data_IF_118790147565
#
_entry.id   IF_118790147565
#
_cell.length_a   1.000
_cell.length_b   1.000
_cell.length_c   1.000
_cell.angle_alpha   90.00
_cell.angle_beta   90.00
_cell.angle_gamma   90.00
#
_symmetry.space_group_name_H-M   'P 1'
#
loop_
_entity.id
_entity.type
_entity.pdbx_description
1 polymer ?
#
# COMPACT_ATOMS: atom_id res chain seq x y z
N UNK A 1 -0.39 16.34 -27.27
CA UNK A 1 -1.00 16.02 -25.86
C UNK A 1 -2.07 16.44 -25.49
N UNK A 2 -3.04 15.28 -25.26
CA UNK A 2 -4.23 15.94 -24.80
C UNK A 2 -4.14 16.24 -23.85
N UNK A 3 -5.34 17.54 -23.41
CA UNK A 3 -5.00 18.73 -22.22
C UNK A 3 -6.30 17.95 -21.07
N UNK A 4 -6.26 18.91 -19.93
CA UNK A 4 -7.38 18.40 -18.92
C UNK A 4 -8.70 18.92 -19.68
N UNK A 5 -9.01 19.77 -19.71
CA UNK A 5 -10.39 20.28 -20.76
C UNK A 5 -10.65 19.55 -21.98
N UNK A 6 -9.93 18.82 -21.86
CA UNK A 6 -9.87 17.91 -23.68
C UNK A 6 -10.81 16.32 -22.33
N UNK A 7 -9.35 15.94 -21.97
CA UNK A 7 -10.15 15.03 -21.04
C UNK A 7 -11.48 14.63 -20.28
N UNK A 8 -11.92 16.38 -19.59
CA UNK A 8 -13.05 16.55 -19.39
C UNK A 8 -13.99 16.65 -20.32
N UNK A 9 -13.87 16.97 -21.18
CA UNK A 9 -15.21 16.77 -22.36
C UNK A 9 -15.61 15.25 -22.93
N UNK A 10 -14.53 14.42 -23.17
CA UNK A 10 -14.55 13.13 -23.15
C UNK A 10 -15.93 12.49 -22.77
N UNK A 11 -16.85 11.38 -23.17
CA UNK A 11 -17.31 10.50 -22.39
C UNK A 11 -16.24 9.31 -21.46
N UNK A 12 -17.19 9.37 -20.33
CA UNK A 12 -16.81 8.53 -19.16
C UNK A 12 -15.82 7.43 -19.85
N UNK A 13 -16.70 6.76 -20.07
CA UNK A 13 -16.79 5.24 -20.98
C UNK A 13 -15.51 5.25 -21.84
N UNK A 14 -15.15 6.06 -22.59
CA UNK A 14 -13.92 6.76 -23.34
C UNK A 14 -12.62 6.74 -23.02
N UNK A 15 -12.80 7.27 -21.67
CA UNK A 15 -11.48 7.67 -20.54
C UNK A 15 -10.88 6.23 -20.52
N UNK A 16 -9.23 6.18 -21.40
CA UNK A 16 -8.38 5.13 -21.35
C UNK A 16 -7.11 5.12 -20.80
N UNK A 17 -6.54 6.84 -21.00
CA UNK A 17 -5.05 6.40 -20.89
C UNK A 17 -5.15 7.55 -19.79
N UNK A 18 -3.86 7.42 -19.03
CA UNK A 18 -3.37 8.18 -18.10
C UNK A 18 -2.88 9.59 -18.59
N UNK A 19 -3.00 10.50 -17.53
CA UNK A 19 -2.79 11.94 -17.86
C UNK A 19 -2.00 12.54 -16.91
N UNK A 20 -0.52 12.94 -17.05
CA UNK A 20 0.04 13.45 -16.23
C UNK A 20 -0.23 15.21 -16.17
N UNK A 21 -0.90 16.02 -15.22
CA UNK A 21 -0.55 17.05 -14.75
C UNK A 21 -0.08 18.21 -14.73
N UNK A 22 0.10 19.24 -15.64
CA UNK A 22 1.46 19.99 -15.02
C UNK A 22 0.90 21.32 -14.32
N UNK A 23 1.85 22.11 -13.96
CA UNK A 23 1.35 23.27 -12.97
C UNK A 23 0.25 23.96 -13.50
N UNK A 24 0.60 24.06 -14.58
CA UNK A 24 -0.66 25.10 -15.70
C UNK A 24 -2.22 24.28 -15.91
N UNK A 25 -2.17 23.05 -15.90
CA UNK A 25 -3.78 22.29 -16.12
C UNK A 25 -4.24 22.57 -14.65
N UNK A 26 -3.01 22.67 -13.25
CA UNK A 26 -3.90 22.92 -11.66
C UNK A 26 -5.05 23.53 -11.91
N UNK A 27 -5.05 24.95 -12.52
CA UNK A 27 -6.28 25.61 -12.49
C UNK A 27 -6.98 25.69 -13.23
N UNK A 28 -7.63 24.50 -14.42
CA UNK A 28 -8.43 23.78 -14.81
C UNK A 28 -8.80 23.20 -13.29
N UNK A 29 -8.20 22.49 -13.86
CA UNK A 29 -8.92 20.93 -12.02
C UNK A 29 -9.12 21.63 -11.50
N UNK A 30 -8.67 22.78 -10.53
CA UNK A 30 -9.54 23.31 -9.42
C UNK A 30 -10.72 23.77 -9.81
N UNK A 31 -11.13 24.34 -10.73
CA UNK A 31 -12.27 25.23 -11.05
C UNK A 31 -12.95 23.46 -12.14
N UNK A 32 -12.60 22.77 -12.18
CA UNK A 32 -13.87 21.81 -12.42
C UNK A 32 -13.65 20.75 -11.68
N UNK A 33 -13.34 21.05 -10.29
CA UNK A 33 -13.28 19.76 -9.12
C UNK A 33 -14.53 19.07 -9.16
N UNK A 34 -15.66 20.01 -8.88
CA UNK A 34 -16.87 19.30 -8.76
C UNK A 34 -17.49 18.55 -9.26
N UNK A 35 -16.83 18.68 -11.65
CA UNK A 35 -17.28 17.59 -12.82
C UNK A 35 -16.20 16.37 -12.38
N UNK A 36 -15.34 16.46 -11.50
CA UNK A 36 -14.43 15.57 -11.93
C UNK A 36 -14.79 14.85 -10.62
N UNK A 37 -15.24 15.15 -9.72
CA UNK A 37 -15.59 14.45 -8.30
C UNK A 37 -17.40 13.32 -8.76
N UNK A 38 -18.15 14.39 -9.67
CA UNK A 38 -19.01 13.60 -10.26
C UNK A 38 -18.94 12.80 -11.37
N UNK A 39 -18.05 12.96 -12.00
CA UNK A 39 -17.12 11.67 -12.73
C UNK A 39 -16.75 10.71 -11.91
N UNK A 40 -16.34 10.63 -11.10
CA UNK A 40 -15.48 9.59 -10.14
C UNK A 40 -16.85 9.18 -9.96
N UNK A 41 -17.96 9.49 -9.04
CA UNK A 41 -19.23 9.12 -9.01
C UNK A 41 -20.46 8.54 -9.68
N UNK A 42 -20.32 8.83 -10.64
CA UNK A 42 -20.57 7.91 -11.88
C UNK A 42 -19.85 6.59 -12.20
N UNK A 43 -18.18 7.09 -12.12
CA UNK A 43 -17.86 5.61 -12.59
C UNK A 43 -17.56 4.73 -11.51
N UNK A 44 -18.08 5.07 -10.54
CA UNK A 44 -18.76 4.13 -9.48
C UNK A 44 -19.58 3.71 -9.75
N UNK A 45 -20.68 4.10 -9.63
CA UNK A 45 -22.01 3.64 -9.99
C UNK A 45 -22.28 2.84 -10.98
N UNK A 46 -21.57 3.15 -12.26
CA UNK A 46 -21.28 2.02 -13.31
C UNK A 46 -20.22 1.26 -13.38
N UNK A 47 -19.61 1.28 -13.02
CA UNK A 47 -18.33 0.35 -12.55
C UNK A 47 -17.39 0.42 -13.80
N UNK A 48 -16.70 1.63 -13.72
CA UNK A 48 -15.93 2.07 -14.63
C UNK A 48 -14.93 1.82 -14.20
N UNK A 49 -13.75 0.77 -13.86
CA UNK A 49 -12.96 0.83 -12.98
C UNK A 49 -11.63 1.60 -13.89
N UNK A 50 -10.97 1.81 -14.99
CA UNK A 50 -10.31 2.49 -15.90
C UNK A 50 -10.78 4.00 -15.49
N UNK A 51 -11.36 4.67 -16.07
CA UNK A 51 -11.90 5.86 -16.07
C UNK A 51 -11.64 6.46 -14.57
N UNK A 52 -12.15 6.03 -13.42
CA UNK A 52 -12.42 6.23 -11.98
C UNK A 52 -10.84 6.51 -11.41
N UNK A 53 -9.83 5.39 -12.08
CA UNK A 53 -8.20 5.45 -11.67
C UNK A 53 -7.84 6.77 -12.78
N UNK A 54 -7.68 7.46 -13.39
CA UNK A 54 -7.69 8.58 -14.41
C UNK A 54 -8.09 9.77 -13.52
N UNK A 55 -9.17 9.94 -13.16
CA UNK A 55 -10.24 11.07 -12.54
C UNK A 55 -9.34 11.00 -11.03
N UNK A 56 -8.98 10.12 -10.04
CA UNK A 56 -8.58 9.89 -9.26
C UNK A 56 -7.74 10.79 -9.13
N UNK A 57 -6.50 9.79 -10.66
CA UNK A 57 -5.46 10.56 -10.42
C UNK A 57 -5.14 11.91 -10.75
N UNK A 58 -5.70 12.80 -11.70
CA UNK A 58 -6.03 13.68 -12.06
C UNK A 58 -6.13 15.07 -10.45
N UNK A 59 -7.05 14.49 -9.72
CA UNK A 59 -7.13 15.19 -8.78
C UNK A 59 -5.59 15.11 -7.61
N UNK A 60 -5.51 13.61 -7.44
CA UNK A 60 -4.03 13.54 -7.14
C UNK A 60 -3.07 14.23 -6.92
N UNK A 61 -2.88 14.38 -8.30
CA UNK A 61 -1.87 15.15 -8.88
C UNK A 61 -1.75 16.65 -8.64
N UNK A 62 -2.99 17.02 -8.77
CA UNK A 62 -3.31 18.72 -8.51
C UNK A 62 -3.35 18.72 -7.32
N UNK A 63 -3.67 18.07 -6.79
CA UNK A 63 -3.45 18.50 -5.23
C UNK A 63 -2.28 18.51 -4.49
N UNK A 64 -1.34 17.57 -5.01
CA UNK A 64 0.28 17.33 -4.65
C UNK A 64 0.98 18.47 -4.90
N UNK A 65 0.33 19.25 -6.39
CA UNK A 65 1.40 20.14 -6.87
C UNK A 65 0.65 21.60 -5.95
N UNK A 66 -0.38 21.14 -5.51
CA UNK A 66 -0.79 22.93 -5.20
C UNK A 66 -1.80 22.37 -3.79
N UNK A 67 -1.90 21.51 -2.50
CA UNK A 67 -2.25 21.34 -1.80
C UNK A 67 -3.10 22.42 -0.66
N UNK A 68 -2.94 23.48 -0.80
CA UNK A 68 -3.71 24.91 0.22
C UNK A 68 -4.46 24.94 -0.62
N UNK A 69 -4.55 25.34 -2.16
CA UNK A 69 -5.44 25.80 -3.25
C UNK A 69 -6.75 24.43 -3.33
N UNK A 70 -6.11 23.64 -3.28
CA UNK A 70 -7.18 22.07 -3.16
C UNK A 70 -7.88 22.02 -2.13
N UNK A 71 -7.40 22.33 -1.15
CA UNK A 71 -8.05 22.35 0.14
C UNK A 71 -8.88 23.18 0.79
N UNK A 72 -8.88 24.82 -0.33
CA UNK A 72 -9.31 26.01 -0.23
C UNK A 72 -10.93 25.29 -1.10
N UNK A 73 -10.19 24.77 -1.95
CA UNK A 73 -11.50 24.48 -3.54
C UNK A 73 -12.51 23.44 -2.37
N UNK A 74 -12.17 22.51 -2.09
CA UNK A 74 -12.77 21.21 -1.21
C UNK A 74 -13.85 22.25 -0.34
N UNK A 75 -13.92 23.43 -0.10
CA UNK A 75 -14.54 23.82 1.19
C UNK A 75 -15.25 24.97 0.65
N UNK A 76 -15.53 24.81 -0.88
CA UNK A 76 -16.10 25.81 -2.08
C UNK A 76 -17.93 25.24 -2.30
N UNK A 77 -18.64 25.77 -2.04
CA UNK A 77 -19.86 25.82 -2.72
C UNK A 77 -19.51 25.62 -4.36
N UNK A 78 -20.32 24.88 -5.05
CA UNK A 78 -20.44 24.55 -6.34
C UNK A 78 -22.10 24.06 -6.56
N UNK A 79 -23.03 24.78 -7.06
CA UNK A 79 -23.81 24.44 -7.86
C UNK A 79 -25.18 23.83 -7.21
N UNK A 80 -25.20 23.72 -5.61
CA UNK A 80 -25.76 23.48 -4.37
C UNK A 80 -25.27 22.81 -3.23
N UNK A 81 -24.08 22.32 -3.44
CA UNK A 81 -23.19 21.05 -2.76
C UNK A 81 -21.88 21.52 -2.28
N UNK A 82 -21.08 21.32 -1.53
CA UNK A 82 -19.91 21.43 -1.52
C UNK A 82 -18.81 20.26 -1.96
N UNK A 83 -18.12 20.34 -2.54
CA UNK A 83 -16.91 19.38 -3.12
C UNK A 83 -16.64 18.32 -2.15
N UNK A 84 -16.24 18.81 -1.31
CA UNK A 84 -15.92 17.80 0.31
C UNK A 84 -16.90 16.95 0.32
N UNK A 85 -18.00 17.70 0.14
CA UNK A 85 -19.20 16.41 0.70
C UNK A 85 -19.49 15.43 -0.32
N UNK A 86 -19.47 15.56 -1.82
CA UNK A 86 -19.11 15.15 -2.53
C UNK A 86 -18.25 13.96 -2.61
N UNK A 87 -16.75 14.05 -2.25
CA UNK A 87 -15.84 13.39 -1.15
C UNK A 87 -16.12 12.12 -0.65
N UNK A 88 -16.65 13.09 0.03
CA UNK A 88 -16.69 11.84 1.78
C UNK A 88 -18.03 11.13 0.66
N UNK A 89 -19.21 11.57 0.07
CA UNK A 89 -19.66 10.47 -0.81
C UNK A 89 -18.90 9.24 -1.82
N UNK A 90 -18.13 9.58 -2.50
CA UNK A 90 -17.12 8.78 -2.98
C UNK A 90 -16.41 7.74 -2.03
N UNK A 91 -16.18 8.10 -0.89
CA UNK A 91 -15.52 7.50 -0.03
C UNK A 91 -16.27 6.26 0.86
N UNK A 92 -17.69 6.51 1.07
CA UNK A 92 -18.60 5.73 1.84
C UNK A 92 -19.21 4.56 0.61
N UNK A 93 -19.14 5.46 -0.29
CA UNK A 93 -19.65 4.13 -1.79
C UNK A 93 -18.60 3.34 -2.22
N UNK A 94 -17.04 3.74 -2.25
CA UNK A 94 -15.78 3.21 -2.40
C UNK A 94 -16.01 1.59 -1.43
N UNK A 95 -16.02 2.60 -0.42
CA UNK A 95 -15.76 1.58 0.68
C UNK A 95 -17.15 0.34 1.25
N UNK A 96 -18.13 0.52 0.56
CA UNK A 96 -19.39 -0.36 0.66
C UNK A 96 -18.99 -1.39 0.16
N UNK A 97 -19.82 -2.59 1.30
CA UNK A 97 -19.83 -3.99 0.31
C UNK A 97 -19.77 -4.40 -1.08
N UNK A 98 -20.94 -3.34 -1.74
CA UNK A 98 -21.32 -3.32 -2.90
C UNK A 98 -20.38 -3.23 -3.98
N UNK A 99 -19.15 -2.55 -3.66
CA UNK A 99 -18.07 -1.57 -4.67
C UNK A 99 -16.64 -2.83 -4.50
N UNK A 100 -17.13 -3.68 -3.92
CA UNK A 100 -16.02 -4.89 -3.66
C UNK A 100 -15.39 -5.33 -5.32
N UNK A 101 -16.55 -5.80 -6.24
CA UNK A 101 -15.94 -6.37 -7.32
C UNK A 101 -14.89 -5.02 -8.40
N UNK A 102 -15.46 -3.40 -7.66
CA UNK A 102 -14.56 -2.13 -8.43
C UNK A 102 -12.98 -2.12 -7.90
N UNK A 103 -13.00 -2.44 -6.84
CA UNK A 103 -11.88 -2.24 -5.77
C UNK A 103 -10.70 -3.05 -6.40
N UNK A 104 -11.20 -3.93 -7.09
CA UNK A 104 -10.49 -5.12 -7.30
C UNK A 104 -9.55 -5.00 -8.69
N UNK A 105 -10.03 -4.00 -9.41
CA UNK A 105 -10.20 -3.68 -11.09
C UNK A 105 -9.18 -2.38 -10.97
N UNK A 106 -8.73 -1.56 -10.10
CA UNK A 106 -8.37 -0.55 -10.44
C UNK A 106 -7.37 -0.04 -8.74
N UNK A 107 -5.89 0.39 -8.82
CA UNK A 107 -5.40 0.53 -8.26
C UNK A 107 -6.05 1.90 -6.96
N UNK A 108 -6.08 0.99 -6.25
CA UNK A 108 -7.21 1.42 -5.08
C UNK A 108 -6.19 2.75 -3.97
N UNK A 109 -4.73 2.43 -4.22
CA UNK A 109 -4.04 3.40 -3.26
C UNK A 109 -4.19 4.59 -3.74
N UNK A 110 -4.48 5.02 -4.66
CA UNK A 110 -4.45 6.33 -5.53
C UNK A 110 -5.29 7.05 -4.97
N UNK A 111 -6.62 6.17 -4.35
CA UNK A 111 -7.82 6.68 -3.72
C UNK A 111 -7.29 6.92 -2.27
N UNK A 112 -6.57 5.91 -1.48
CA UNK A 112 -6.43 5.99 -0.46
C UNK A 112 -5.14 7.47 -0.24
N UNK A 113 -3.95 7.92 -1.08
CA UNK A 113 -2.97 8.76 -1.02
C UNK A 113 -4.41 10.28 -1.19
N UNK A 114 -5.15 10.40 -1.68
CA UNK A 114 -6.32 11.57 -1.69
C UNK A 114 -6.87 11.44 0.37
N UNK A 115 -6.82 10.50 0.73
CA UNK A 115 -7.60 10.64 1.73
C UNK A 115 -6.75 10.63 2.70
N UNK A 116 -5.42 10.15 2.68
CA UNK A 116 -4.15 10.74 3.61
C UNK A 116 -3.95 12.28 3.42
N UNK A 117 -4.04 12.85 2.61
CA UNK A 117 -3.54 14.26 1.98
C UNK A 117 -4.69 15.05 2.51
N UNK A 118 -5.93 14.82 2.45
CA UNK A 118 -7.22 15.63 2.91
C UNK A 118 -7.15 15.58 4.44
N UNK A 119 -6.86 14.13 4.77
CA UNK A 119 -6.83 13.97 6.35
C UNK A 119 -6.04 14.23 7.17
N UNK A 120 -4.68 14.35 6.30
CA UNK A 120 -3.50 15.45 7.02
C UNK A 120 -3.88 16.66 6.95
N UNK A 121 -4.61 17.85 6.23
CA UNK A 121 -4.69 18.54 5.88
C UNK A 121 -5.40 19.54 7.38
N UNK A 122 -4.56 20.53 7.65
CA UNK A 122 -4.92 21.41 9.19
C UNK A 122 -6.44 21.79 8.76
N UNK A 123 -6.66 22.47 7.39
CA UNK A 123 -7.74 23.50 6.78
C UNK A 123 -8.99 21.99 7.06
N UNK A 124 -9.07 20.79 6.73
CA UNK A 124 -10.06 19.91 6.49
C UNK A 124 -10.39 19.18 7.63
N UNK A 125 -9.29 18.61 8.26
CA UNK A 125 -9.25 17.58 8.86
C UNK A 125 -10.41 17.58 9.90
N UNK A 126 -10.84 19.02 10.69
CA UNK A 126 -11.89 18.93 11.85
C UNK A 126 -13.21 18.56 10.71
N UNK A 127 -13.61 19.37 9.38
CA UNK A 127 -14.71 19.16 8.77
C UNK A 127 -14.44 17.84 8.23
N UNK A 128 -13.83 17.28 7.85
CA UNK A 128 -13.71 15.41 7.37
C UNK A 128 -14.16 14.32 7.99
N UNK A 129 -13.65 15.07 9.42
CA UNK A 129 -12.94 13.79 10.26
C UNK A 129 -14.47 12.81 10.82
N UNK A 130 -15.66 13.34 10.73
CA UNK A 130 -16.74 12.62 11.18
C UNK A 130 -17.31 12.17 9.74
N UNK A 131 -17.42 12.39 8.83
CA UNK A 131 -17.98 11.80 7.52
C UNK A 131 -17.17 11.50 6.92
N UNK A 132 -15.89 11.37 7.03
CA UNK A 132 -14.81 10.07 6.64
C UNK A 132 -14.97 8.94 7.48
N UNK A 133 -14.50 9.58 8.50
CA UNK A 133 -13.97 8.79 9.87
C UNK A 133 -14.77 7.29 10.04
N UNK A 134 -16.68 7.79 9.87
CA UNK A 134 -17.36 6.66 9.63
C UNK A 134 -17.35 5.39 8.56
N UNK A 135 -17.14 6.31 7.02
CA UNK A 135 -17.10 4.88 6.31
C UNK A 135 -15.77 4.10 6.57
N UNK A 136 -14.64 4.95 7.04
CA UNK A 136 -13.22 3.90 7.50
C UNK A 136 -13.20 2.99 8.25
N UNK A 137 -14.00 3.35 9.34
CA UNK A 137 -14.53 2.29 10.73
C UNK A 137 -15.06 1.12 10.12
N UNK A 138 -16.48 1.75 9.55
CA UNK A 138 -16.92 0.16 9.21
C UNK A 138 -16.63 -0.16 8.12
N UNK A 139 -15.55 0.03 7.28
CA UNK A 139 -15.09 -0.83 6.21
C UNK A 139 -13.81 -1.68 7.35
N UNK A 140 -13.17 -0.84 8.27
CA UNK A 140 -11.81 -1.25 8.87
C UNK A 140 -12.78 -2.43 9.75
N UNK A 141 -13.28 -2.62 10.45
CA UNK A 141 -14.31 -3.17 11.19
C UNK A 141 -15.29 -4.42 11.01
N UNK A 142 -15.62 -4.30 9.61
CA UNK A 142 -15.53 -5.30 9.07
C UNK A 142 -14.74 -6.56 8.53
N UNK A 143 -14.77 -7.35 9.34
CA UNK A 143 -13.70 -8.41 9.32
C UNK A 143 -13.95 -9.55 8.20
N UNK A 144 -15.51 -9.64 7.54
CA UNK A 144 -15.76 -10.18 6.45
C UNK A 144 -15.11 -9.91 4.99
N UNK A 145 -14.64 -9.07 4.86
CA UNK A 145 -13.68 -8.53 3.92
C UNK A 145 -12.35 -8.55 3.86
N UNK A 146 -11.67 -9.09 5.20
CA UNK A 146 -10.38 -8.90 5.62
C UNK A 146 -9.86 -10.08 4.45
N UNK A 147 -10.33 -10.91 3.83
CA UNK A 147 -9.66 -11.94 2.60
C UNK A 147 -9.36 -11.36 1.41
N UNK A 148 -9.91 -10.30 0.96
CA UNK A 148 -9.72 -9.45 -0.01
C UNK A 148 -8.11 -8.83 -0.28
N UNK A 149 -7.93 -7.84 -0.14
CA UNK A 149 -6.92 -6.74 -0.40
C UNK A 149 -6.44 -6.52 1.09
N UNK A 150 -5.45 -7.13 1.55
CA UNK A 150 -5.12 -6.45 2.68
C UNK A 150 -4.77 -4.94 2.88
N UNK A 151 -4.51 -4.48 2.03
CA UNK A 151 -4.34 -2.78 2.16
C UNK A 151 -5.17 -1.83 2.52
N UNK A 152 -6.76 -2.62 2.08
CA UNK A 152 -7.59 -1.59 1.97
C UNK A 152 -8.26 -1.40 3.26
N UNK A 153 -7.93 -2.27 4.27
CA UNK A 153 -7.87 -2.60 6.11
C UNK A 153 -7.14 -1.93 6.43
N UNK A 154 -5.74 -1.60 6.38
CA UNK A 154 -4.43 -1.12 6.67
C UNK A 154 -4.61 0.51 5.99
N UNK A 155 -5.13 0.77 4.95
CA UNK A 155 -4.85 1.98 4.37
C UNK A 155 -6.12 3.09 5.20
N UNK A 156 -7.28 2.18 5.46
CA UNK A 156 -8.14 2.43 6.28
C UNK A 156 -7.69 2.47 7.67
N UNK A 157 -7.13 2.24 8.53
CA UNK A 157 -6.44 2.61 10.05
C UNK A 157 -5.41 3.33 9.76
N UNK A 158 -4.93 3.73 8.68
CA UNK A 158 -3.77 4.91 8.57
C UNK A 158 -4.13 5.61 8.24
N UNK A 159 -5.26 5.85 7.54
CA UNK A 159 -6.27 6.98 7.24
C UNK A 159 -6.68 7.82 8.60
N UNK A 160 -7.74 6.80 9.51
CA UNK A 160 -8.02 7.45 11.05
C UNK A 160 -6.56 7.60 11.53
N UNK A 161 -5.69 7.08 11.92
CA UNK A 161 -4.51 7.46 12.48
C UNK A 161 -4.09 9.18 12.26
N UNK A 162 -4.05 9.41 10.77
CA UNK A 162 -3.78 10.67 10.53
C UNK A 162 -4.78 11.64 10.90
N UNK A 163 -6.16 11.13 10.64
CA UNK A 163 -7.11 11.95 10.93
C UNK A 163 -7.43 12.18 12.60
N UNK A 164 -7.02 11.74 13.19
CA UNK A 164 -6.80 11.54 14.72
C UNK A 164 -5.46 12.07 15.43
N UNK A 165 -4.55 12.43 14.17
CA UNK A 165 -3.05 12.99 15.09
C UNK A 165 -3.19 14.35 14.89
N UNK A 166 -3.59 15.05 16.30
CA UNK A 166 -3.23 16.38 16.85
C UNK A 166 -5.22 16.90 16.79
N UNK A 167 -5.99 16.24 16.16
CA UNK A 167 -7.66 16.67 16.78
C UNK A 167 -8.14 16.34 17.72
N UNK A 168 -8.57 16.82 19.05
CA UNK A 168 -9.27 16.58 20.11
C UNK A 168 -10.82 16.18 19.82
N UNK A 169 -11.17 16.90 18.78
CA UNK A 169 -12.52 17.21 18.44
C UNK A 169 -13.00 15.12 17.25
N UNK A 170 -12.43 15.17 16.77
CA UNK A 170 -12.22 13.97 15.85
C UNK A 170 -11.88 12.81 16.74
N UNK A 171 -10.97 12.78 17.91
CA UNK A 171 -10.51 11.58 19.13
C UNK A 171 -12.41 11.49 19.78
N UNK A 172 -12.96 12.82 20.43
CA UNK A 172 -13.98 12.85 20.69
C UNK A 172 -15.31 12.33 19.85
N UNK A 173 -15.15 12.58 18.68
CA UNK A 173 -16.61 12.11 17.73
C UNK A 173 -16.53 10.51 17.67
N UNK A 174 -15.02 10.38 17.70
CA UNK A 174 -14.81 8.43 16.73
C UNK A 174 -14.34 7.74 18.02
N UNK A 175 -14.29 8.42 19.51
CA UNK A 175 -13.87 7.48 20.21
C UNK A 175 -14.96 6.04 20.77
N UNK A 176 -16.26 6.74 20.25
CA UNK A 176 -17.46 5.49 20.87
C UNK A 176 -17.51 4.46 19.74
N UNK A 177 -16.33 4.10 18.77
CA UNK A 177 -16.41 3.01 18.05
C UNK A 177 -14.91 2.11 19.01
N UNK A 178 -14.67 2.43 19.95
CA UNK A 178 -13.47 1.56 20.81
C UNK A 178 -13.80 0.33 20.56
N UNK A 179 -15.12 -0.17 21.46
CA UNK A 179 -15.26 -1.49 21.45
C UNK A 179 -15.28 -2.52 20.22
N UNK A 180 -15.56 -1.97 19.16
CA UNK A 180 -15.77 -2.28 17.86
C UNK A 180 -14.38 -2.67 16.99
N UNK A 181 -13.47 -1.66 17.18
CA UNK A 181 -12.16 -1.69 16.67
C UNK A 181 -11.53 -2.87 17.61
N UNK A 182 -11.48 -2.56 19.14
CA UNK A 182 -11.19 -3.75 19.85
C UNK A 182 -11.60 -5.50 19.86
N UNK A 183 -12.26 -5.59 19.16
CA UNK A 183 -13.01 -6.61 18.71
C UNK A 183 -12.56 -7.01 17.31
N UNK A 184 -12.17 -5.95 16.31
CA UNK A 184 -11.64 -6.39 14.78
C UNK A 184 -9.87 -6.70 14.95
N UNK A 185 -9.51 -6.32 16.26
CA UNK A 185 -8.03 -6.21 16.49
C UNK A 185 -8.03 -7.64 16.61
N UNK A 186 -8.87 -8.46 17.94
CA UNK A 186 -8.59 -9.70 18.42
C UNK A 186 -9.15 -10.31 17.26
N UNK A 187 -10.12 -10.38 16.27
CA UNK A 187 -10.35 -11.57 14.96
C UNK A 187 -9.73 -11.01 13.88
N UNK A 188 -8.57 -9.95 13.88
CA UNK A 188 -7.37 -9.84 12.81
C UNK A 188 -6.60 -10.72 12.79
N UNK A 189 -5.89 -11.89 12.04
CA UNK A 189 -4.64 -12.41 11.80
C UNK A 189 -3.46 -11.42 11.43
N UNK A 190 -3.91 -10.31 10.85
CA UNK A 190 -2.34 -9.16 10.10
C UNK A 190 -1.91 -8.61 11.02
N UNK A 191 -0.79 -8.75 11.63
CA UNK A 191 0.27 -8.46 12.95
C UNK A 191 0.38 -6.98 12.74
N UNK A 192 0.51 -6.87 11.22
CA UNK A 192 0.50 -4.92 11.05
C UNK A 192 -0.45 -4.13 11.60
N UNK A 193 -1.53 -4.73 10.46
CA UNK A 193 -2.69 -4.26 10.71
C UNK A 193 -3.15 -4.03 12.55
N UNK A 194 -3.20 -5.27 13.65
CA UNK A 194 -3.37 -5.21 14.72
C UNK A 194 -2.43 -3.72 15.23
N UNK A 195 -1.24 -3.96 15.21
CA UNK A 195 -0.32 -3.01 15.52
C UNK A 195 -1.29 -0.94 14.91
N UNK A 196 -1.92 -1.24 13.96
CA UNK A 196 -2.41 0.25 13.54
C UNK A 196 -3.89 -0.01 14.23
N UNK A 197 -4.54 -1.10 14.79
CA UNK A 197 -5.89 -0.51 15.62
C UNK A 197 -5.15 -0.21 16.69
N UNK A 198 -3.90 -1.23 17.42
CA UNK A 198 -3.52 -0.73 18.74
C UNK A 198 -3.27 0.99 19.10
N UNK A 199 -2.45 1.46 17.99
CA UNK A 199 -2.28 3.05 18.19
C UNK A 199 -3.62 3.69 17.62
N UNK A 200 -4.81 3.17 17.13
CA UNK A 200 -6.02 4.10 16.85
C UNK A 200 -6.63 4.10 18.35
N UNK A 201 -6.93 2.75 19.23
CA UNK A 201 -7.13 2.92 20.63
C UNK A 201 -6.46 3.93 21.89
N UNK A 202 -4.91 3.63 21.61
CA UNK A 202 -4.39 4.50 22.34
C UNK A 202 -3.92 5.66 22.18
N UNK A 203 -4.74 6.12 20.83
CA UNK A 203 -4.94 7.86 20.94
C UNK A 203 -6.06 7.90 20.90
N UNK A 204 -7.05 7.10 20.89
CA UNK A 204 -8.08 7.22 22.09
C UNK A 204 -7.78 7.81 23.68
N UNK A 205 -7.15 6.61 24.51
CA UNK A 205 -6.80 6.74 25.39
C UNK A 205 -5.81 8.00 25.77
N UNK A 206 -5.29 8.00 25.39
CA UNK A 206 -4.10 9.03 25.83
C UNK A 206 -4.61 10.52 25.61
N UNK A 207 -5.92 10.73 24.89
CA UNK A 207 -6.67 11.80 24.77
C UNK A 207 -7.61 12.09 25.88
N UNK A 208 -8.70 10.77 25.81
CA UNK A 208 -9.46 10.30 27.39
C UNK A 208 -9.26 9.38 27.83
N UNK A 209 -8.65 9.15 29.26
CA UNK A 209 -8.29 7.79 29.89
C UNK A 209 -9.41 6.79 30.38
N UNK A 210 -10.24 7.36 30.70
CA UNK A 210 -11.74 6.68 30.74
C UNK A 210 -12.06 6.09 29.65
N UNK A 211 -11.72 6.18 28.21
CA UNK A 211 -12.59 5.50 27.31
C UNK A 211 -12.35 4.11 27.39
N UNK A 212 -11.23 3.38 27.67
CA UNK A 212 -11.07 2.24 27.93
C UNK A 212 -11.84 1.15 28.51
N UNK A 213 -11.87 2.24 29.72
CA UNK A 213 -13.25 1.78 30.80
C UNK A 213 -14.35 1.22 30.50
N UNK A 214 -14.67 2.44 29.48
CA UNK A 214 -15.81 2.08 29.03
C UNK A 214 -16.06 1.11 27.91
N UNK A 215 -15.15 0.85 27.63
CA UNK A 215 -15.08 -0.31 26.07
C UNK A 215 -15.41 -1.57 26.83
N UNK A 216 -15.74 -2.67 25.87
CA UNK A 216 -15.84 -3.93 26.04
C UNK A 216 -14.78 -4.77 25.08
N UNK A 217 -13.68 -4.54 25.81
CA UNK A 217 -12.48 -5.28 25.36
C UNK A 217 -12.13 -6.41 26.60
N UNK A 218 -10.88 -7.15 25.87
CA UNK A 218 -10.22 -8.04 26.69
C UNK A 218 -9.18 -7.46 28.16
N UNK A 219 -9.13 -7.60 29.22
CA UNK A 219 -8.44 -7.04 30.28
C UNK A 219 -6.85 -6.86 29.89
N UNK A 220 -6.25 -7.85 29.23
CA UNK A 220 -4.72 -7.96 29.04
C UNK A 220 -4.50 -6.92 27.84
N UNK A 221 -5.37 -6.48 26.82
CA UNK A 221 -5.37 -6.18 26.09
C UNK A 221 -5.95 -4.38 26.01
N UNK A 222 -6.62 -4.22 27.24
CA UNK A 222 -6.96 -3.01 28.00
C UNK A 222 -5.57 -2.75 28.63
N UNK A 223 -5.06 -3.59 29.53
CA UNK A 223 -4.03 -3.37 30.54
C UNK A 223 -2.77 -2.82 29.38
N UNK A 224 -2.31 -3.65 28.79
CA UNK A 224 -1.54 -3.45 27.59
C UNK A 224 -1.82 -2.46 26.83
N UNK A 225 -2.72 -1.69 26.39
CA UNK A 225 -2.93 -0.39 25.50
C UNK A 225 -2.64 0.64 26.73
N UNK A 226 -3.14 0.65 27.85
CA UNK A 226 -2.97 1.80 29.10
C UNK A 226 -1.04 1.51 29.72
N UNK A 227 -0.66 1.01 29.19
CA UNK A 227 0.73 0.70 29.54
C UNK A 227 1.54 1.34 29.15
N UNK A 228 1.28 1.71 27.36
CA UNK A 228 1.94 2.10 25.98
C UNK A 228 2.52 3.78 26.25
N UNK A 229 3.42 4.09 26.12
CA UNK A 229 4.57 5.03 25.98
C UNK A 229 4.04 5.67 25.14
N UNK A 230 3.70 7.25 25.70
CA UNK A 230 3.50 8.45 24.32
C UNK A 230 4.82 9.08 23.87
N UNK A 231 5.89 8.42 23.31
CA UNK A 231 7.30 8.99 22.59
C UNK A 231 7.77 8.19 21.24
N UNK A 232 8.69 8.14 21.04
CA UNK A 232 9.11 8.10 19.80
C UNK A 232 9.24 6.33 19.98
N UNK A 233 9.26 6.16 20.81
CA UNK A 233 8.95 4.05 21.37
C UNK A 233 7.45 3.56 21.03
N UNK A 234 6.60 4.59 20.90
CA UNK A 234 5.33 3.91 20.96
C UNK A 234 4.94 2.79 19.79
N UNK A 235 5.40 2.30 18.57
CA UNK A 235 5.28 1.75 17.32
C UNK A 235 6.33 0.37 18.31
N UNK A 236 7.46 0.72 18.54
CA UNK A 236 8.37 -1.09 19.14
C UNK A 236 7.29 -1.37 20.20
N UNK A 237 6.79 -0.38 21.20
CA UNK A 237 6.01 -0.51 22.48
C UNK A 237 4.72 -1.43 21.82
N UNK A 238 4.04 -1.41 20.89
CA UNK A 238 2.88 -2.00 20.30
C UNK A 238 3.53 -3.20 19.82
N UNK A 239 4.46 -3.01 18.92
CA UNK A 239 4.97 -4.46 18.49
C UNK A 239 5.43 -5.36 19.89
N UNK A 240 6.17 -4.78 20.83
CA UNK A 240 6.51 -6.32 21.87
C UNK A 240 5.71 -6.57 22.77
N UNK A 241 4.35 -5.38 22.73
CA UNK A 241 2.95 -5.93 23.33
C UNK A 241 2.44 -6.99 22.71
N UNK A 242 2.04 -6.77 21.37
CA UNK A 242 1.37 -7.69 20.52
C UNK A 242 1.81 -9.04 20.63
N UNK A 243 3.31 -8.73 20.11
CA UNK A 243 4.25 -10.35 20.19
C UNK A 243 3.89 -10.89 21.79
N UNK A 244 4.05 -10.78 22.92
CA UNK A 244 3.45 -11.22 24.14
C UNK A 244 1.55 -11.54 24.37
N UNK A 245 1.06 -10.54 23.44
CA UNK A 245 -0.48 -10.66 23.57
C UNK A 245 -1.06 -11.67 22.77
N UNK A 246 -0.66 -12.04 21.43
CA UNK A 246 -0.97 -12.89 20.27
C UNK A 246 -0.40 -14.58 20.33
N UNK A 247 0.82 -14.42 21.32
CA UNK A 247 1.54 -15.63 22.04
C UNK A 247 0.59 -16.48 23.07
N UNK A 248 -0.14 -15.96 24.02
CA UNK A 248 -1.40 -16.24 24.73
C UNK A 248 -2.56 -16.58 23.73
N UNK A 249 -2.96 -15.41 23.20
CA UNK A 249 -4.42 -15.40 22.55
C UNK A 249 -5.08 -16.25 20.94
N UNK A 250 -3.33 -15.40 20.06
CA UNK A 250 -3.80 -15.96 18.57
C UNK A 250 -2.75 -16.93 18.57
N UNK A 251 -1.96 -17.71 19.13
CA UNK A 251 -0.60 -18.86 18.96
C UNK A 251 -0.86 -19.46 17.68
N UNK A 252 -2.22 -19.64 17.11
CA UNK A 252 -2.20 -20.91 15.95
C UNK A 252 -2.78 -19.78 14.60
N UNK A 253 -2.85 -18.29 14.81
CA UNK A 253 -3.58 -17.79 13.98
C UNK A 253 -2.20 -16.50 13.48
N UNK A 254 -1.54 -16.42 13.81
CA UNK A 254 -0.22 -15.57 13.83
C UNK A 254 1.11 -16.68 14.84
N UNK A 255 2.00 -16.64 13.75
CA UNK A 255 2.75 -17.17 13.92
C UNK A 255 4.73 -16.51 13.79
N UNK A 256 5.29 -16.26 14.65
CA UNK A 256 6.20 -15.05 14.91
C UNK A 256 7.17 -16.20 14.82
N UNK A 257 8.24 -15.62 13.75
CA UNK A 257 9.49 -16.60 13.46
C UNK A 257 11.04 -15.22 13.50
N UNK A 258 11.69 -15.79 14.62
CA UNK A 258 13.03 -14.78 14.61
C UNK A 258 13.87 -15.30 13.52
N UNK A 259 14.28 -14.30 12.25
CA UNK A 259 15.02 -14.32 11.71
C UNK A 259 16.48 -13.79 11.53
N UNK A 260 17.22 -14.48 11.49
CA UNK A 260 18.72 -13.90 11.57
C UNK A 260 19.20 -13.28 10.25
N UNK A 261 19.24 -13.07 9.04
CA UNK A 261 19.03 -12.05 7.79
C UNK A 261 18.09 -12.69 6.54
N UNK A 262 18.05 -11.76 6.09
CA UNK A 262 17.04 -11.70 4.74
C UNK A 262 17.88 -11.38 4.03
N UNK A 263 18.14 -11.79 2.18
CA UNK A 263 18.87 -11.22 1.12
C UNK A 263 18.33 -11.65 0.07
N UNK A 264 18.77 -10.97 -0.93
CA UNK A 264 18.34 -10.99 -2.17
C UNK A 264 19.74 -11.04 -3.23
N UNK A 265 19.68 -12.18 -4.27
CA UNK A 265 21.43 -12.10 -4.37
C UNK A 265 22.48 -11.56 -3.71
N UNK A 266 22.60 -12.10 -2.85
CA UNK A 266 23.90 -11.90 -2.04
C UNK A 266 23.58 -10.65 -1.07
N UNK A 267 22.72 -9.70 -2.07
CA UNK A 267 22.64 -8.96 -0.94
C UNK A 267 21.63 -8.41 0.29
N UNK A 268 21.95 -7.86 1.56
CA UNK A 268 21.50 -8.29 2.85
C UNK A 268 20.43 -6.71 2.36
N UNK A 269 18.89 -7.50 2.84
CA UNK A 269 17.71 -6.55 2.93
C UNK A 269 17.45 -6.23 4.22
N UNK A 270 17.61 -7.18 5.38
CA UNK A 270 17.54 -6.83 6.54
C UNK A 270 18.18 -7.76 7.34
N UNK A 271 18.70 -7.71 8.63
CA UNK A 271 19.18 -8.63 10.03
C UNK A 271 18.56 -8.52 11.27
N UNK A 272 18.56 -9.66 11.39
CA UNK A 272 17.84 -9.70 13.07
C UNK A 272 16.40 -8.99 12.99
N UNK A 273 15.19 -9.73 12.88
CA UNK A 273 13.83 -9.55 12.46
C UNK A 273 13.08 -10.57 13.12
N UNK A 274 11.50 -10.37 12.93
CA UNK A 274 10.57 -10.92 13.18
C UNK A 274 9.66 -11.10 12.19
N UNK A 275 9.21 -12.22 11.43
CA UNK A 275 8.38 -12.47 10.68
C UNK A 275 7.33 -12.99 10.94
N UNK A 276 5.96 -12.27 10.82
CA UNK A 276 4.73 -13.23 11.22
C UNK A 276 3.94 -13.57 10.26
N UNK A 277 4.13 -14.85 10.07
CA UNK A 277 3.38 -15.46 9.51
C UNK A 277 1.62 -15.47 9.80
N UNK A 278 0.59 -15.34 8.89
CA UNK A 278 -0.82 -15.46 8.93
C UNK A 278 -1.00 -16.54 8.15
N UNK A 279 -2.64 -16.30 7.67
CA UNK A 279 -3.42 -17.24 7.27
C UNK A 279 -3.13 -16.83 5.91
N UNK A 280 -2.99 -15.18 5.29
CA UNK A 280 -2.99 -15.02 4.29
C UNK A 280 -2.26 -13.86 3.46
N UNK A 281 -0.79 -13.58 4.81
CA UNK A 281 0.22 -12.95 4.07
C UNK A 281 1.12 -13.12 5.40
N UNK A 282 2.46 -13.13 4.69
CA UNK A 282 3.81 -12.87 5.54
C UNK A 282 3.90 -11.26 6.31
N UNK A 283 4.07 -10.66 7.05
CA UNK A 283 4.95 -9.19 7.60
C UNK A 283 6.06 -9.94 8.04
N UNK A 284 6.77 -8.92 7.36
CA UNK A 284 8.20 -8.62 7.95
C UNK A 284 8.46 -6.97 8.22
N UNK A 285 8.68 -7.19 9.70
CA UNK A 285 8.77 -5.92 9.98
C UNK A 285 10.47 -5.31 10.09
N UNK A 286 10.66 -4.35 9.51
CA UNK A 286 12.18 -4.03 9.67
C UNK A 286 12.76 -3.57 10.52
N UNK A 287 13.99 -3.86 11.05
CA UNK A 287 14.76 -3.04 11.80
C UNK A 287 14.29 -1.89 12.01
N UNK A 288 14.81 -1.18 13.58
CA UNK A 288 14.64 0.76 13.67
C UNK A 288 13.55 0.58 14.47
N UNK A 289 12.91 0.20 14.65
CA UNK A 289 11.40 0.26 15.51
C UNK A 289 10.35 1.74 15.20
N UNK A 290 10.51 2.05 13.98
CA UNK A 290 9.53 3.04 13.33
C UNK A 290 8.25 2.36 12.71
N UNK A 291 8.13 1.27 12.96
CA UNK A 291 7.05 0.56 12.42
C UNK A 291 7.36 0.33 10.83
N UNK A 292 8.83 0.43 10.32
CA UNK A 292 8.69 0.25 8.55
C UNK A 292 8.80 -1.77 8.66
N UNK A 293 8.05 -2.18 7.52
CA UNK A 293 7.45 -3.11 7.04
C UNK A 293 7.49 -3.83 5.57
N UNK A 294 7.87 -4.66 5.41
CA UNK A 294 7.33 -5.12 4.11
C UNK A 294 6.53 -6.48 4.06
N UNK A 295 5.58 -6.62 3.24
CA UNK A 295 4.09 -7.62 3.22
C UNK A 295 4.20 -8.51 1.77
N UNK A 296 3.93 -10.04 2.55
CA UNK A 296 4.09 -10.82 1.13
C UNK A 296 2.69 -11.59 1.14
N UNK A 297 1.70 -11.02 0.51
CA UNK A 297 0.42 -12.17 0.44
C UNK A 297 1.14 -13.45 -0.45
N UNK A 298 0.56 -14.01 0.06
CA UNK A 298 0.85 -15.72 -0.22
C UNK A 298 0.01 -15.88 -2.11
N UNK A 299 -0.57 -15.25 -2.09
CA UNK A 299 -1.05 -15.32 -4.10
C UNK A 299 0.44 -14.50 -4.36
N UNK A 300 1.44 -13.96 -4.06
CA UNK A 300 2.10 -13.41 -4.23
C UNK A 300 3.58 -14.15 -4.61
N UNK A 301 3.70 -15.13 -3.83
CA UNK A 301 4.30 -16.33 -4.20
C UNK A 301 4.49 -17.19 -5.00
N UNK A 302 5.08 -17.55 -5.91
CA UNK A 302 5.45 -17.88 -6.49
C UNK A 302 5.55 -19.48 -6.44
N UNK A 303 6.40 -19.59 -5.11
CA UNK A 303 7.06 -21.21 -4.75
C UNK A 303 7.69 -20.89 -3.84
N UNK A 304 8.02 -21.97 -2.61
CA UNK A 304 8.67 -22.16 -1.36
C UNK A 304 9.75 -23.14 -1.65
N UNK A 305 10.80 -22.79 -1.24
CA UNK A 305 11.77 -23.95 -0.68
C UNK A 305 12.60 -23.68 0.24
N UNK A 306 12.60 -24.86 0.98
CA UNK A 306 13.70 -25.07 2.42
C UNK A 306 15.01 -25.62 1.64
N UNK A 307 16.04 -25.27 2.23
CA UNK A 307 17.28 -25.90 2.47
C UNK A 307 17.87 -26.21 3.35
N UNK A 308 18.82 -27.42 3.48
CA UNK A 308 19.51 -27.89 4.38
C UNK A 308 20.63 -26.95 5.15
N UNK A 309 20.33 -26.04 4.65
CA UNK A 309 21.66 -24.69 5.26
C UNK A 309 20.83 -23.85 6.17
N UNK A 310 19.42 -24.23 6.70
CA UNK A 310 18.59 -23.73 7.56
C UNK A 310 18.19 -22.64 6.51
N UNK A 311 17.89 -22.35 5.38
CA UNK A 311 17.37 -21.20 4.64
C UNK A 311 16.33 -21.45 3.67
N UNK A 312 15.25 -20.59 3.93
CA UNK A 312 13.90 -20.24 3.03
C UNK A 312 13.90 -19.18 1.82
N UNK A 313 13.56 -20.13 1.19
CA UNK A 313 13.73 -19.19 -0.39
C UNK A 313 11.27 -19.02 -0.32
N UNK A 314 11.74 -17.91 -0.84
CA UNK A 314 10.48 -17.26 -1.39
C UNK A 314 10.54 -16.42 -2.74
N UNK A 315 10.09 -17.45 -3.53
CA UNK A 315 10.22 -17.06 -5.05
C UNK A 315 8.62 -16.07 -5.73
N UNK A 316 9.18 -15.03 -6.33
CA UNK A 316 8.02 -14.14 -6.39
C UNK A 316 7.94 -14.03 -6.96
N UNK A 317 6.30 -13.94 -8.05
CA UNK A 317 5.54 -13.76 -8.93
C UNK A 317 5.57 -11.71 -8.93
N UNK A 318 5.20 -11.11 -7.95
CA UNK A 318 5.14 -9.78 -7.42
C UNK A 318 5.68 -9.58 -6.31
N UNK A 319 6.52 -8.40 -6.91
CA UNK A 319 8.20 -7.95 -6.29
C UNK A 319 6.73 -6.69 -5.38
N UNK A 320 6.88 -6.61 -3.68
CA UNK A 320 6.79 -5.87 -2.96
C UNK A 320 7.61 -4.16 -3.33
N UNK A 321 6.76 -3.03 -3.47
CA UNK A 321 7.63 -2.11 -3.74
C UNK A 321 8.57 -1.52 -3.07
N UNK A 322 8.59 -1.93 -1.96
CA UNK A 322 10.01 -1.28 -0.99
C UNK A 322 11.05 -2.76 -1.31
N UNK A 323 11.02 -3.47 -2.44
CA UNK A 323 11.94 -4.67 -2.40
C UNK A 323 12.50 -4.50 -3.93
N UNK A 324 11.58 -3.30 -4.49
CA UNK A 324 11.78 -3.04 -5.91
C UNK A 324 12.75 -2.91 -6.02
N UNK A 325 14.08 -1.81 -5.75
CA UNK A 325 15.30 -1.88 -6.24
C UNK A 325 16.50 -2.77 -5.45
N UNK A 326 15.93 -3.80 -4.96
CA UNK A 326 17.26 -5.29 -4.62
C UNK A 326 16.71 -5.99 -5.52
N UNK A 327 15.00 -6.51 -5.73
CA UNK A 327 14.66 -7.53 -6.37
C UNK A 327 14.49 -7.17 -7.54
N UNK A 328 14.19 -7.77 -8.83
CA UNK A 328 13.20 -7.99 -10.31
C UNK A 328 12.87 -9.41 -10.50
N UNK A 329 12.21 -9.07 -11.43
CA UNK A 329 11.73 -10.51 -12.26
C UNK A 329 12.33 -12.35 -13.09
N UNK A 330 13.44 -11.03 -12.91
CA UNK A 330 14.50 -11.84 -13.42
C UNK A 330 15.32 -13.23 -12.97
N UNK A 331 15.35 -14.04 -13.81
CA UNK A 331 16.10 -15.31 -12.61
C UNK A 331 16.72 -14.93 -11.70
N UNK A 332 17.04 -15.36 -10.52
CA UNK A 332 18.63 -15.38 -9.41
C UNK A 332 17.25 -14.00 -8.82
N UNK A 333 16.95 -13.14 -9.00
CA UNK A 333 16.97 -12.14 -8.42
C UNK A 333 15.29 -11.86 -7.86
N UNK A 334 14.46 -12.98 -7.98
CA UNK A 334 13.15 -12.80 -8.14
C UNK A 334 12.61 -13.73 -6.82
N UNK A 335 13.81 -14.15 -5.86
CA UNK A 335 13.67 -15.07 -4.86
C UNK A 335 14.00 -13.98 -3.47
N UNK A 336 13.09 -14.11 -2.52
CA UNK A 336 13.89 -13.95 -0.94
C UNK A 336 14.79 -14.81 -0.31
N UNK A 337 15.57 -14.59 0.24
CA UNK A 337 16.61 -15.64 1.01
C UNK A 337 16.35 -15.55 2.40
N UNK A 338 15.50 -16.09 3.54
CA UNK A 338 15.37 -15.95 4.69
C UNK A 338 16.06 -16.95 5.76
N UNK A 339 16.95 -16.60 6.27
CA UNK A 339 17.95 -17.41 7.23
C UNK A 339 17.35 -17.47 8.23
N UNK A 340 17.45 -18.77 9.27
CA UNK A 340 17.21 -18.77 10.32
C UNK A 340 17.81 -20.39 11.15
N UNK A 341 18.34 -19.74 12.21
CA UNK A 341 18.62 -21.29 13.59
C UNK A 341 18.12 -22.15 12.92
N UNK A 342 18.55 -23.15 13.60
CA UNK A 342 18.15 -24.83 13.11
C UNK A 342 16.45 -25.24 13.97
N UNK A 343 16.86 -24.82 14.96
CA UNK A 343 15.66 -24.69 15.95
C UNK A 343 14.29 -24.24 14.91
N UNK A 344 14.24 -22.85 15.01
CA UNK A 344 13.53 -22.24 14.26
C UNK A 344 13.27 -22.85 12.67
N UNK A 345 13.64 -23.24 11.96
CA UNK A 345 13.45 -24.00 10.83
C UNK A 345 12.93 -25.32 10.86
N UNK A 346 12.37 -25.98 11.85
CA UNK A 346 12.24 -27.26 12.53
C UNK A 346 11.26 -26.92 12.81
N UNK A 347 10.45 -25.97 13.60
CA UNK A 347 9.05 -25.44 14.07
C UNK A 347 8.27 -24.78 12.80
N UNK A 348 8.97 -24.15 11.40
CA UNK A 348 8.57 -23.78 10.37
C UNK A 348 8.22 -24.85 9.39
N UNK A 349 8.70 -26.20 9.77
CA UNK A 349 8.83 -27.39 8.83
C UNK A 349 7.63 -28.21 9.77
N UNK A 350 7.03 -27.60 10.86
CA UNK A 350 5.76 -28.62 11.78
C UNK A 350 4.62 -27.56 11.91
N UNK A 351 4.82 -26.47 11.20
CA UNK A 351 3.70 -25.63 11.51
C UNK A 351 2.45 -25.52 10.26
N UNK A 352 1.50 -24.95 10.19
CA UNK A 352 0.46 -25.50 9.01
C UNK A 352 1.02 -23.73 8.00
N UNK A 353 1.87 -23.74 7.46
CA UNK A 353 2.40 -22.24 6.78
C UNK A 353 2.11 -22.62 5.80
N UNK A 354 2.26 -24.21 5.40
CA UNK A 354 2.64 -24.24 3.99
C UNK A 354 1.18 -24.80 3.31
N UNK A 355 0.21 -24.92 4.18
CA UNK A 355 -0.85 -25.11 4.12
C UNK A 355 -1.88 -24.02 4.00
N UNK A 356 -1.63 -23.00 4.80
CA UNK A 356 -1.80 -21.51 4.37
C UNK A 356 -1.62 -21.02 3.26
N UNK A 357 0.01 -20.73 2.50
CA UNK A 357 0.05 -20.68 1.17
C UNK A 357 -0.56 -21.69 -0.05
N UNK A 358 -1.12 -22.62 0.80
CA UNK A 358 -1.17 -23.61 -0.66
C UNK A 358 -3.16 -23.11 -0.75
N UNK A 359 -3.52 -23.07 0.28
CA UNK A 359 -4.98 -22.41 0.56
C UNK A 359 -5.39 -21.36 0.15
N UNK A 360 -4.87 -19.80 0.26
CA UNK A 360 -4.56 -18.95 -0.08
C UNK A 360 -4.31 -18.68 -2.11
N UNK A 361 -3.38 -19.32 -2.16
CA UNK A 361 -3.29 -19.46 -3.46
C UNK A 361 -4.27 -19.85 -4.41
N UNK A 362 -5.05 -21.03 -4.19
CA UNK A 362 -6.70 -21.27 -4.44
C UNK A 362 -7.62 -20.43 -4.30
N UNK A 363 -7.82 -19.76 -3.54
CA UNK A 363 -8.61 -19.09 -3.04
C UNK A 363 -8.45 -17.45 -3.25
N UNK A 364 -7.51 -17.02 -3.34
CA UNK A 364 -7.27 -15.52 -3.29
C UNK A 364 -7.83 -14.91 -4.70
N UNK A 365 -8.88 -13.73 -4.30
CA UNK A 365 -9.30 -12.84 -5.36
C UNK A 365 -8.94 -12.67 -6.84
N UNK A 366 -9.33 -12.70 -7.64
CA UNK A 366 -8.17 -12.26 -9.04
C UNK A 366 -8.29 -11.23 -9.36
N UNK A 367 -7.21 -10.61 -9.09
CA UNK A 367 -6.92 -8.64 -9.64
C UNK A 367 -6.90 -9.02 -10.93
N UNK A 368 -7.49 -8.64 -12.28
CA UNK A 368 -6.96 -8.18 -13.30
C UNK A 368 -5.82 -7.33 -13.59
N UNK A 369 -4.87 -8.06 -13.27
CA UNK A 369 -3.20 -7.36 -13.94
C UNK A 369 -3.77 -6.75 -15.25
N UNK A 370 -3.57 -5.26 -14.94
CA UNK A 370 -3.42 -4.55 -15.89
C UNK A 370 -2.29 -5.12 -16.49
N UNK A 371 -2.27 -5.60 -17.52
CA UNK A 371 -1.54 -6.17 -18.69
C UNK A 371 -0.99 -4.41 -18.94
N UNK A 372 0.53 -3.96 -19.40
CA UNK A 372 0.19 -2.68 -20.13
C UNK A 372 -0.24 -2.66 -20.90
N UNK A 373 -0.65 -1.63 -21.78
CA UNK A 373 -1.42 -1.48 -23.51
C UNK A 373 -0.32 -2.14 -23.88
N UNK A 374 -1.15 -3.29 -25.10
CA UNK A 374 -0.11 -3.81 -25.83
C UNK A 374 0.42 -2.43 -26.78
N UNK A 375 1.76 -2.60 -26.57
CA UNK A 375 2.28 -1.56 -27.82
C UNK A 375 2.16 -1.64 -29.09
N UNK A 376 1.39 -0.58 -29.25
CA UNK A 376 0.88 -0.05 -30.85
C UNK A 376 1.45 -0.72 -31.81
N UNK A 377 0.73 -2.57 -32.11
CA UNK A 377 0.77 -3.28 -33.32
C UNK A 377 0.73 -1.84 -34.27
N UNK A 378 1.84 -2.12 -35.22
CA UNK A 378 1.52 -1.75 -36.63
C UNK A 378 0.33 -1.87 -37.04
N UNK A 379 -0.17 -1.21 -38.18
CA UNK A 379 -1.77 -1.28 -38.89
C UNK A 379 -1.20 -2.52 -39.97
N UNK A 380 -1.79 -3.64 -40.22
CA UNK A 380 -1.70 -5.06 -40.71
C UNK A 380 -2.52 -4.52 -41.74
N UNK A 381 -1.95 -4.05 -43.22
CA UNK A 381 -2.28 -4.24 -44.63
C UNK A 381 -3.83 -5.57 -45.19
N UNK A 382 -4.27 -4.96 -45.45
CA UNK A 382 -5.34 -5.80 -45.85
C UNK A 382 -4.75 -7.04 -47.25
N UNK A 383 -5.03 -8.03 -47.13
CA UNK A 383 -4.75 -8.88 -47.97
C UNK A 383 -6.21 -9.85 -48.78
N UNK A 384 -6.29 -9.72 -49.76
CA UNK A 384 -7.90 -10.55 -50.35
C UNK A 384 -8.04 -11.54 -50.18
N UNK A 385 -9.04 -12.00 -50.44
CA UNK A 385 -9.98 -12.95 -50.41
C UNK A 385 -9.41 -14.28 -51.44
N UNK A 386 -9.00 -15.40 -50.91
CA UNK A 386 -9.55 -16.21 -51.63
C UNK A 386 -9.75 -17.85 -51.27
N UNK A 387 -11.41 -18.38 -51.65
CA UNK A 387 -11.58 -19.31 -51.25
C UNK A 387 -11.21 -20.54 -51.57
N UNK A 388 -12.02 -21.86 -51.58
CA UNK A 388 -11.54 -23.01 -51.75
C UNK A 388 -11.74 -23.98 -50.89
N UNK A 389 -12.56 -25.25 -50.72
CA UNK A 389 -13.46 -26.09 -50.59
C UNK A 389 -11.80 -27.52 -50.41
N UNK A 390 -12.58 -27.98 -49.16
CA UNK A 390 -12.30 -29.71 -49.63
C UNK A 390 -11.70 -30.25 -48.72
N UNK A 391 -12.16 -31.38 -47.80
CA UNK A 391 -12.31 -32.61 -47.62
C UNK A 391 -10.98 -33.33 -46.88
N UNK A 392 -11.68 -34.08 -46.21
CA UNK A 392 -11.15 -35.92 -45.40
C UNK A 392 -9.49 -35.74 -45.04
N UNK A 393 -9.78 -36.47 -43.99
CA UNK A 393 -8.90 -37.31 -42.72
C UNK A 393 -8.57 -38.56 -43.59
N UNK A 394 -7.84 -39.61 -43.05
CA UNK A 394 -7.24 -39.96 -42.04
C UNK A 394 -5.38 -40.85 -42.22
N UNK A 395 -4.99 -40.76 -40.84
CA UNK A 395 -3.97 -42.32 -40.49
C UNK A 395 -2.53 -42.06 -41.37
N UNK A 396 -1.41 -42.10 -41.07
CA UNK A 396 -0.50 -43.29 -39.98
C UNK A 396 0.51 -43.01 -39.85
N UNK A 397 1.05 -43.70 -38.41
CA UNK A 397 2.65 -43.49 -38.39
C UNK A 397 3.99 -43.60 -38.64
N UNK A 398 4.94 -43.66 -38.15
CA UNK A 398 6.26 -43.55 -38.48
C UNK A 398 7.20 -44.89 -39.23
N UNK A 399 8.23 -44.50 -39.52
CA UNK A 399 9.90 -44.54 -38.50
C UNK A 399 10.52 -43.93 -38.44
N UNK A 400 11.62 -43.28 -37.81
CA UNK A 400 13.10 -42.80 -37.09
C UNK A 400 14.34 -43.18 -38.68
N UNK A 401 15.02 -42.42 -38.06
CA UNK A 401 16.52 -42.82 -38.59
C UNK A 401 17.46 -41.20 -38.70
N UNK A 402 18.45 -41.30 -37.35
CA UNK A 402 19.82 -40.95 -37.57
C UNK A 402 20.62 -39.51 -38.00
N UNK A 403 20.99 -38.20 -37.72
CA UNK A 403 22.45 -37.97 -37.26
C UNK A 403 22.96 -37.38 -38.66
N UNK A 404 23.59 -35.76 -38.47
CA UNK A 404 24.76 -35.36 -38.35
C UNK A 404 24.83 -33.79 -38.21
N UNK A 405 26.21 -33.69 -37.84
CA UNK A 405 26.38 -32.12 -37.87
C UNK A 405 27.93 -32.07 -38.64
N UNK A 406 28.37 -31.32 -39.35
CA UNK A 406 29.06 -29.92 -38.58
C UNK A 406 28.83 -28.50 -39.12
N UNK A 407 29.67 -27.86 -38.03
CA UNK A 407 30.71 -26.97 -38.39
C UNK A 407 30.16 -25.49 -39.14
N UNK A 408 30.23 -24.51 -39.23
CA UNK A 408 31.53 -23.36 -39.21
C UNK A 408 30.80 -21.68 -39.11
N UNK A 409 31.98 -21.80 -38.20
CA UNK A 409 32.24 -20.14 -37.83
C UNK A 409 31.55 -18.68 -38.53
N UNK A 410 31.23 -17.34 -38.00
CA UNK A 410 32.69 -16.46 -37.89
C UNK A 410 32.19 -15.22 -36.95
N UNK A 411 33.47 -14.99 -35.96
CA UNK A 411 32.84 -13.74 -35.33
C UNK A 411 33.91 -12.96 -36.37
N UNK A 412 33.80 -11.01 -36.22
CA UNK A 412 34.33 -10.57 -35.50
C UNK A 412 34.30 -9.01 -35.15
N UNK A 413 34.90 -8.33 -34.22
CA UNK A 413 34.81 -7.65 -32.87
C UNK A 413 34.78 -5.97 -33.76
N UNK A 414 34.22 -4.82 -32.37
CA UNK A 414 34.92 -3.89 -32.30
C UNK A 414 33.79 -2.76 -31.79
N UNK A 415 33.68 -1.81 -30.75
CA UNK A 415 34.48 -1.46 -30.03
C UNK A 415 33.43 -0.25 -28.70
N UNK A 416 34.07 -0.56 -27.90
CA UNK A 416 33.30 0.50 -27.02
C UNK A 416 33.85 2.16 -27.25
N UNK A 417 33.03 3.05 -27.27
CA UNK A 417 33.18 3.93 -25.52
C UNK A 417 31.82 4.71 -24.92
N UNK A 418 31.17 4.23 -24.25
CA UNK A 418 30.01 4.23 -23.01
C UNK A 418 30.30 4.48 -21.65
N UNK A 419 31.22 3.99 -21.29
CA UNK A 419 31.67 3.41 -19.62
C UNK A 419 31.83 4.73 -18.90
N UNK A 420 32.84 6.13 -19.33
CA UNK A 420 32.72 7.01 -18.48
C UNK A 420 31.55 8.01 -18.37
N UNK A 421 30.55 8.14 -19.17
CA UNK A 421 29.56 9.10 -18.98
C UNK A 421 29.03 8.85 -17.89
N UNK A 422 28.69 7.50 -17.89
CA UNK A 422 27.40 6.69 -16.93
C UNK A 422 27.59 6.74 -15.47
N UNK A 423 28.60 6.34 -15.22
CA UNK A 423 29.89 6.49 -14.20
C UNK A 423 29.22 8.17 -13.05
N UNK A 424 29.88 8.98 -14.27
CA UNK A 424 29.68 10.81 -13.63
C UNK A 424 27.90 11.24 -13.48
N UNK A 425 27.35 10.51 -14.11
CA UNK A 425 25.65 10.69 -14.12
C UNK A 425 25.06 9.98 -12.67
N UNK A 426 25.67 8.56 -12.63
CA UNK A 426 25.45 7.99 -11.22
C UNK A 426 26.12 8.74 -9.91
N UNK A 427 27.29 9.40 -10.08
CA UNK A 427 28.05 10.00 -9.23
C UNK A 427 27.18 11.23 -8.60
N UNK A 428 26.69 12.60 -9.84
CA UNK A 428 26.09 13.20 -9.81
C UNK A 428 24.36 13.04 -9.38
N UNK A 429 23.52 12.48 -9.34
CA UNK A 429 22.49 11.66 -8.95
C UNK A 429 22.29 11.20 -7.27
N UNK A 430 23.52 10.64 -6.92
CA UNK A 430 24.18 10.38 -5.56
C UNK A 430 23.96 11.80 -4.39
N UNK A 431 24.79 12.32 -5.46
CA UNK A 431 25.01 14.16 -4.75
C UNK A 431 23.75 14.69 -4.69
N UNK A 432 23.25 14.15 -5.48
CA UNK A 432 22.02 15.13 -5.55
C UNK A 432 20.56 14.32 -4.21
N UNK A 433 20.59 13.02 -4.30
CA UNK A 433 19.50 12.28 -3.20
C UNK A 433 20.45 12.73 -1.80
N UNK A 434 21.50 12.99 -1.92
CA UNK A 434 22.66 13.21 -0.28
C UNK A 434 21.99 14.57 -0.20
N UNK A 435 21.90 15.36 -0.96
CA UNK A 435 21.55 16.96 -0.80
C UNK A 435 20.04 17.16 -0.62
N UNK A 436 19.63 16.46 -1.03
CA UNK A 436 18.19 16.55 -0.49
C UNK A 436 17.46 15.68 0.77
N UNK A 437 18.24 14.59 1.14
CA UNK A 437 17.97 13.94 2.37
C UNK A 437 18.84 15.02 3.61
N UNK A 438 20.07 15.89 3.13
CA UNK A 438 20.36 16.72 3.88
C UNK A 438 19.19 18.01 4.25
N UNK A 439 18.73 18.83 3.09
CA UNK A 439 17.68 19.69 3.21
C UNK A 439 16.48 18.77 3.85
N UNK A 440 16.36 17.52 4.31
CA UNK A 440 15.04 17.15 4.55
C UNK A 440 15.40 17.04 5.80
N UNK A 441 16.35 16.63 6.83
CA UNK A 441 17.42 17.08 8.01
C UNK A 441 17.16 18.15 8.41
N UNK A 442 17.73 18.59 8.08
CA UNK A 442 17.54 20.09 8.15
C UNK A 442 16.54 21.13 8.53
N UNK A 443 15.26 21.21 7.60
CA UNK A 443 14.00 21.56 7.59
C UNK A 443 13.93 20.99 9.27
N UNK A 444 13.79 19.04 9.42
CA UNK A 444 12.77 18.54 10.57
C UNK A 444 13.78 18.95 11.50
N UNK A 445 14.89 19.37 11.94
CA UNK A 445 15.85 20.33 12.71
C UNK A 445 16.05 21.09 13.19
N UNK A 446 14.97 22.57 11.95
CA UNK A 446 14.09 23.55 12.23
C UNK A 446 12.62 23.55 12.80
N UNK A 447 12.46 22.58 12.43
CA UNK A 447 10.77 22.67 13.05
C UNK A 447 11.33 22.06 14.16
N UNK A 448 11.96 21.24 15.00
CA UNK A 448 12.47 20.84 16.08
C UNK A 448 12.59 22.04 17.08
N UNK A 449 13.44 23.16 16.78
CA UNK A 449 14.00 24.10 17.03
C UNK A 449 13.26 25.14 16.89
N UNK A 450 12.67 25.47 16.33
CA UNK A 450 10.80 26.38 16.50
C UNK A 450 10.09 25.72 17.54
N UNK A 451 9.96 24.34 17.15
CA UNK A 451 9.09 23.72 18.10
C UNK A 451 9.55 23.71 19.90
N UNK A 452 11.15 24.50 20.10
CA UNK A 452 11.43 24.03 21.49
C UNK A 452 11.32 25.95 21.68
N UNK A 453 11.59 26.47 20.98
CA UNK A 453 12.02 28.27 20.82
C UNK A 453 10.19 28.78 21.80
N UNK A 454 9.60 28.02 21.18
CA UNK A 454 7.93 28.58 21.64
C UNK A 454 7.80 27.57 22.88
N UNK A 455 7.70 25.98 23.04
CA UNK A 455 8.17 26.15 24.13
C UNK A 455 8.78 26.73 25.34
N UNK A 456 9.88 27.63 24.85
CA UNK A 456 10.77 28.24 25.82
C UNK A 456 9.87 29.52 26.10
N UNK A 457 9.47 30.27 24.97
CA UNK A 457 8.74 31.74 25.30
C UNK A 457 8.04 31.30 25.93
N UNK A 458 7.11 30.13 25.62
CA UNK A 458 5.65 29.64 27.05
C UNK A 458 5.92 30.41 28.22
N UNK A 459 7.27 29.31 28.17
CA UNK A 459 7.83 28.77 29.83
C UNK A 459 8.44 30.29 30.57
N UNK A 460 8.91 30.88 29.80
CA UNK A 460 9.01 32.61 30.07
C UNK A 460 7.96 33.27 30.42
N UNK A 461 7.12 33.54 29.93
CA UNK A 461 6.05 34.43 29.42
C UNK A 461 4.86 33.76 31.06
N UNK A 462 5.07 32.79 31.60
CA UNK A 462 4.66 32.02 32.60
C UNK A 462 5.51 32.47 34.19
N UNK A 463 6.62 32.42 34.13
CA UNK A 463 7.34 33.20 35.19
C UNK A 463 7.66 34.56 35.41
N UNK A 464 6.82 35.18 34.20
CA UNK A 464 7.00 36.69 34.43
C UNK A 464 5.56 37.17 34.69
N UNK A 465 4.34 36.29 35.08
CA UNK A 465 3.39 36.81 35.77
C UNK A 465 3.60 36.19 37.16
#
# INVERSE_FOLDING_TARGET
>A
MTSVEQLLTLPVNDVRSRYDVSQQDVKIVLSSLDTILSKCLYCIRQQVPSALEVFLNVVLQAATLQPDRMCKTMLQVSEDQMCLDVFCELADLILSKKCRPLRLQFDIDCFFDLLQMFGGSVNLKESIGLPLGRPLLAFMCDCSQHEDDYRIHRNCASTLITLLRGSKANKNKLSVYCDKIAATLQASSDFFFQMQCVEILFRFYAHNKTVLAHATMNENLRKGIASLPNDATLLLSIQSFLDHYNAEMNATSILPFTVLRIEVDGSEVCSHTTMHFSRLLVVVLLPGGNGDNFTIPFEHIRSVKLSKDHKLGLRLNQIPPKLSLLMKKEEGKDTLHVFFTQSTLQRLRSCSIHEWIADRKRSAPQRVNQASPPHAGKPATPAASAEGTGTSRPTSAPPAVIAERPANTSNPASSQPSRKISRQREENDLEEIHRAAAIKTTRYREEQQEGLQHASDRIHDILDD
#
